data_IF_117828887010
#
_entry.id   IF_117828887010
#
_cell.length_a   1.000
_cell.length_b   1.000
_cell.length_c   1.000
_cell.angle_alpha   90.00
_cell.angle_beta   90.00
_cell.angle_gamma   90.00
#
_symmetry.space_group_name_H-M   'P 1'
#
loop_
_entity.id
_entity.type
_entity.pdbx_description
1 polymer ?
#
# COMPACT_ATOMS: atom_id res chain seq x y z
N UNK A 1 11.22 -13.82 -2.44
CA UNK A 1 10.06 -13.19 -1.55
C UNK A 1 10.48 -12.40 -0.57
N UNK A 2 9.33 -11.45 -0.06
CA UNK A 2 9.72 -10.53 0.61
C UNK A 2 8.95 -10.56 1.78
N UNK A 3 9.19 -10.05 2.72
CA UNK A 3 8.52 -10.07 4.04
C UNK A 3 6.86 -9.24 4.45
N UNK A 4 6.00 -9.88 4.91
CA UNK A 4 5.30 -10.28 5.08
C UNK A 4 4.57 -9.77 6.90
N UNK A 5 4.08 -8.93 7.23
CA UNK A 5 3.94 -8.64 9.01
C UNK A 5 2.39 -8.88 8.36
N UNK A 6 2.30 -9.23 9.96
CA UNK A 6 0.85 -9.58 10.28
C UNK A 6 0.11 -8.22 10.77
N UNK A 7 -1.59 -8.34 10.46
CA UNK A 7 -2.55 -7.70 10.72
C UNK A 7 -2.21 -7.15 12.56
N UNK A 8 -2.74 -7.89 12.94
CA UNK A 8 -2.67 -8.29 14.97
C UNK A 8 -1.38 -8.85 15.31
N UNK A 9 -0.67 -8.38 15.71
CA UNK A 9 0.78 -8.75 16.60
C UNK A 9 0.65 -9.06 17.83
N UNK A 10 1.21 -9.67 18.88
CA UNK A 10 1.45 -9.89 20.10
C UNK A 10 2.62 -10.04 20.77
N UNK A 11 2.67 -10.56 21.89
CA UNK A 11 3.68 -11.27 22.33
C UNK A 11 4.94 -11.89 21.65
N UNK A 12 4.26 -12.71 20.59
CA UNK A 12 5.00 -13.70 19.74
C UNK A 12 5.82 -12.63 18.22
N UNK A 13 4.99 -11.68 18.49
CA UNK A 13 5.11 -11.26 16.50
C UNK A 13 4.73 -11.87 15.59
N UNK A 14 3.91 -12.69 15.66
CA UNK A 14 3.15 -13.83 14.94
C UNK A 14 1.51 -12.96 14.87
N UNK A 15 0.91 -13.59 13.89
CA UNK A 15 -0.19 -12.97 13.49
C UNK A 15 -1.09 -13.35 14.33
N UNK A 16 -1.73 -12.51 14.94
CA UNK A 16 -2.93 -13.13 16.19
C UNK A 16 -4.44 -13.04 16.20
N UNK A 17 -4.89 -12.47 14.82
CA UNK A 17 -6.34 -12.01 14.03
C UNK A 17 -6.50 -13.65 14.18
N UNK A 18 -7.88 -13.89 15.30
CA UNK A 18 -8.87 -14.96 15.49
C UNK A 18 -9.40 -15.57 13.78
N UNK A 19 -9.07 -16.82 13.90
CA UNK A 19 -9.13 -17.88 12.19
C UNK A 19 -10.06 -16.92 11.61
N UNK A 20 -11.54 -16.95 12.14
CA UNK A 20 -12.85 -16.97 11.27
C UNK A 20 -12.59 -15.30 11.17
N UNK A 21 -11.42 -14.43 11.36
CA UNK A 21 -11.50 -12.89 10.68
C UNK A 21 -10.44 -13.07 9.71
N UNK A 22 -11.00 -13.00 8.39
CA UNK A 22 -10.10 -13.19 7.52
C UNK A 22 -9.29 -11.77 7.15
N UNK A 23 -9.41 -10.88 8.04
CA UNK A 23 -9.06 -9.43 7.10
C UNK A 23 -6.94 -9.74 7.22
N UNK A 24 -6.58 -10.74 8.33
CA UNK A 24 -5.56 -10.94 8.53
C UNK A 24 -4.42 -10.90 6.91
N UNK A 25 -5.25 -11.78 5.99
CA UNK A 25 -4.71 -12.51 5.11
C UNK A 25 -4.85 -11.51 3.78
N UNK A 26 -5.64 -10.31 4.00
CA UNK A 26 -5.81 -9.72 2.92
C UNK A 26 -5.92 -8.34 3.42
N UNK A 27 -5.93 -7.67 4.38
CA UNK A 27 -5.26 -6.47 4.76
C UNK A 27 -3.71 -6.00 4.70
N UNK A 28 -3.23 -6.21 3.36
CA UNK A 28 -1.84 -6.36 3.31
C UNK A 28 -1.39 -4.89 3.48
N UNK A 29 -1.99 -4.16 3.14
CA UNK A 29 -1.55 -2.21 3.30
C UNK A 29 -0.23 -2.24 4.64
N UNK A 30 -0.89 -3.12 5.63
CA UNK A 30 0.07 -2.64 6.70
C UNK A 30 1.76 -2.83 6.63
N UNK A 31 2.14 -3.60 5.33
CA UNK A 31 3.27 -3.82 4.89
C UNK A 31 4.01 -2.85 4.44
N UNK A 32 3.01 -1.64 3.70
CA UNK A 32 3.66 0.00 3.26
C UNK A 32 3.48 0.69 4.97
N UNK A 33 2.81 0.35 5.66
CA UNK A 33 2.39 1.32 6.45
C UNK A 33 3.87 1.20 7.45
N UNK A 34 4.32 0.22 7.66
CA UNK A 34 5.72 0.10 8.24
C UNK A 34 7.12 0.51 7.50
N UNK A 35 7.13 0.13 6.34
CA UNK A 35 8.00 0.80 5.78
C UNK A 35 7.91 2.72 5.33
N UNK A 36 6.87 3.16 5.45
CA UNK A 36 6.43 4.52 5.28
C UNK A 36 6.93 4.88 6.73
N UNK A 37 6.37 4.41 7.95
CA UNK A 37 6.80 4.88 9.04
C UNK A 37 8.59 4.35 9.52
N UNK A 38 9.21 3.63 9.00
CA UNK A 38 10.85 3.03 9.18
C UNK A 38 11.21 4.63 7.84
N UNK A 39 10.63 4.96 7.04
CA UNK A 39 11.58 6.10 5.92
C UNK A 39 11.19 7.57 6.75
N UNK A 40 10.12 7.66 7.08
CA UNK A 40 9.99 8.68 8.27
C UNK A 40 11.22 8.89 9.29
N UNK A 41 10.98 8.19 10.09
CA UNK A 41 11.86 8.17 11.15
C UNK A 41 13.39 8.54 10.49
N UNK A 42 13.37 7.47 9.40
CA UNK A 42 15.03 8.22 9.31
C UNK A 42 15.32 9.96 8.14
N UNK A 43 13.91 10.08 7.96
CA UNK A 43 13.43 11.76 7.14
C UNK A 43 14.13 12.89 8.66
N UNK A 44 13.18 12.36 9.72
CA UNK A 44 13.49 13.55 10.98
C UNK A 44 14.78 12.95 11.46
N UNK A 45 15.80 11.36 11.77
CA UNK A 45 16.46 11.69 12.57
C UNK A 45 18.14 12.16 11.71
N UNK A 46 17.75 11.44 10.49
CA UNK A 46 18.61 11.61 9.58
C UNK A 46 20.50 10.11 9.72
N UNK A 47 19.58 9.46 11.08
CA UNK A 47 20.70 7.73 11.29
C UNK A 47 20.84 7.46 9.98
N UNK A 48 21.80 7.36 9.25
CA UNK A 48 22.44 6.76 8.25
C UNK A 48 22.24 5.06 8.92
N UNK A 49 23.05 4.83 10.09
CA UNK A 49 23.66 3.66 10.45
C UNK A 49 22.37 3.06 10.70
N UNK A 50 21.31 3.78 11.88
CA UNK A 50 19.83 3.23 11.61
C UNK A 50 19.24 2.76 10.44
N UNK A 51 19.35 3.46 9.41
CA UNK A 51 19.03 3.65 7.93
C UNK A 51 19.25 1.89 7.53
N UNK A 52 20.50 1.55 7.44
CA UNK A 52 21.28 0.42 7.17
C UNK A 52 21.23 -0.61 7.78
N UNK A 53 21.13 -0.62 9.28
CA UNK A 53 21.16 -1.80 9.90
C UNK A 53 19.33 -2.31 10.16
N UNK A 54 18.86 -1.31 10.38
CA UNK A 54 17.15 -1.65 10.74
C UNK A 54 16.37 -0.94 9.62
N UNK A 55 16.37 -0.17 9.16
CA UNK A 55 15.44 0.68 8.24
C UNK A 55 15.07 -0.05 7.03
N UNK A 56 16.39 -0.51 5.96
CA UNK A 56 17.04 -0.79 5.12
C UNK A 56 16.14 -2.43 5.00
N UNK A 57 16.35 -3.56 5.54
CA UNK A 57 16.00 -4.31 6.24
C UNK A 57 14.32 -4.62 5.95
N UNK A 58 13.43 -3.57 6.41
CA UNK A 58 12.68 -3.44 6.81
C UNK A 58 11.80 -2.77 5.30
N UNK A 59 12.39 -1.84 4.43
CA UNK A 59 12.11 -1.62 3.62
C UNK A 59 12.24 -1.90 2.39
N UNK A 60 13.24 -3.02 2.03
CA UNK A 60 13.54 -3.37 0.82
C UNK A 60 12.64 -4.64 0.99
N UNK A 61 12.40 -5.64 2.03
CA UNK A 61 11.60 -6.63 2.16
C UNK A 61 9.93 -6.69 2.02
N UNK A 62 9.96 -5.11 2.39
CA UNK A 62 8.16 -5.42 2.02
C UNK A 62 8.15 -4.72 0.70
N UNK A 63 9.25 -3.89 0.08
CA UNK A 63 9.13 -3.43 -1.61
C UNK A 63 8.85 -5.23 -1.93
N UNK A 64 9.96 -5.81 -2.27
CA UNK A 64 10.16 -7.54 -2.48
C UNK A 64 8.82 -8.23 -2.56
N UNK A 65 7.89 -7.80 -1.10
CA UNK A 65 6.68 -8.56 -1.11
C UNK A 65 5.97 -7.65 -1.77
N UNK A 66 5.66 -6.81 -2.20
CA UNK A 66 4.57 -6.16 -3.57
C UNK A 66 5.34 -6.78 -4.78
N UNK A 67 6.58 -6.86 -4.88
CA UNK A 67 6.85 -7.32 -6.19
C UNK A 67 5.92 -8.87 -6.76
N UNK A 68 6.29 -9.47 -5.53
CA UNK A 68 5.45 -10.80 -5.14
C UNK A 68 3.97 -11.20 -5.15
N UNK A 69 3.30 -9.51 -4.77
CA UNK A 69 2.49 -9.68 -4.44
C UNK A 69 0.94 -9.56 -6.06
N UNK A 70 1.62 -8.31 -6.60
CA UNK A 70 0.75 -7.89 -7.65
C UNK A 70 1.13 -9.61 -8.93
N UNK A 71 -0.46 -9.04 -9.85
CA UNK A 71 -0.48 -10.16 -10.71
C UNK A 71 -0.65 -8.72 -12.12
N UNK A 72 0.04 -9.34 -12.83
CA UNK A 72 -0.73 -8.65 -14.52
C UNK A 72 -1.82 -8.58 -14.64
N UNK A 73 -1.72 -7.63 -15.32
CA UNK A 73 -3.79 -6.94 -15.32
C UNK A 73 -4.51 -8.07 -16.68
N UNK A 74 -5.38 -8.41 -16.30
CA UNK A 74 -6.45 -9.54 -16.61
C UNK A 74 -6.56 -9.23 -18.47
N UNK A 75 -6.97 -7.49 -18.16
CA UNK A 75 -6.51 -7.79 -19.82
C UNK A 75 -5.80 -7.23 -20.51
N UNK A 76 -4.60 -8.21 -20.52
CA UNK A 76 -3.62 -8.04 -21.36
C UNK A 76 -2.49 -7.11 -21.18
N UNK A 77 -3.06 -5.74 -20.87
CA UNK A 77 -2.28 -4.63 -20.50
C UNK A 77 -0.52 -4.95 -19.94
N UNK A 78 0.53 -3.91 -20.00
CA UNK A 78 1.46 -4.36 -19.31
C UNK A 78 1.21 -3.59 -18.05
N UNK A 79 0.64 -3.97 -17.25
CA UNK A 79 0.25 -2.60 -15.98
C UNK A 79 0.12 -4.13 -14.76
N UNK A 80 0.11 -3.80 -13.52
CA UNK A 80 -0.57 -4.92 -12.71
C UNK A 80 -1.11 -4.40 -11.57
N UNK A 81 -2.08 -5.12 -11.38
CA UNK A 81 -3.35 -4.99 -10.38
C UNK A 81 -2.97 -5.74 -8.97
N UNK A 82 -3.33 -5.06 -7.98
CA UNK A 82 -3.78 -6.11 -6.71
C UNK A 82 -4.82 -6.51 -6.44
N UNK A 83 -5.52 -7.75 -6.71
CA UNK A 83 -6.56 -8.57 -6.57
C UNK A 83 -6.42 -9.30 -5.42
N UNK A 84 -7.79 -9.10 -4.76
CA UNK A 84 -8.10 -10.26 -3.64
C UNK A 84 -7.70 -9.22 -2.62
N UNK A 85 -7.71 -8.11 -2.03
CA UNK A 85 -7.21 -7.50 -1.23
C UNK A 85 -8.90 -7.03 -0.18
N UNK A 86 -8.24 -6.68 0.95
CA UNK A 86 -9.46 -5.08 2.09
C UNK A 86 -8.21 -4.08 1.79
N UNK A 87 -8.81 -2.67 2.01
CA UNK A 87 -8.45 -1.80 2.35
C UNK A 87 -8.37 -1.33 3.68
N UNK A 88 -8.38 -0.28 3.64
CA UNK A 88 -8.19 -0.03 5.60
C UNK A 88 -9.68 0.35 5.91
N UNK A 89 -10.39 0.57 4.91
CA UNK A 89 -11.88 0.72 4.98
C UNK A 89 -12.27 -0.93 4.97
N UNK A 90 -12.61 -1.66 5.46
CA UNK A 90 -13.27 -3.11 5.56
C UNK A 90 -14.43 -3.55 5.16
N UNK A 91 -15.21 -1.87 5.49
CA UNK A 91 -16.46 -1.88 4.90
C UNK A 91 -16.56 -1.42 3.66
N UNK A 92 -16.32 -0.96 3.24
CA UNK A 92 -16.28 -0.64 1.69
C UNK A 92 -16.47 -1.76 0.81
N UNK A 93 -16.04 -2.95 1.32
CA UNK A 93 -16.19 -4.46 0.62
C UNK A 93 -16.98 -5.15 0.93
N UNK A 94 -17.81 -4.57 2.11
CA UNK A 94 -18.77 -5.55 2.37
C UNK A 94 -19.90 -5.03 3.45
N UNK A 95 -21.30 -4.79 3.65
CA UNK A 95 -22.25 -4.42 4.78
C UNK A 95 -22.77 -5.88 4.84
N UNK A 96 -22.05 -6.47 5.56
CA UNK A 96 -22.04 -7.87 6.29
C UNK A 96 -21.14 -9.03 6.22
N UNK A 97 -20.02 -8.40 5.70
CA UNK A 97 -18.44 -9.08 5.82
C UNK A 97 -18.58 -9.75 4.54
N UNK A 98 -17.29 -9.96 4.11
CA UNK A 98 -16.21 -10.95 3.39
C UNK A 98 -16.53 -10.59 1.92
N UNK A 99 -16.36 -9.74 0.92
CA UNK A 99 -15.40 -9.59 -0.31
C UNK A 99 -14.54 -8.91 0.06
N UNK A 100 -13.09 -9.80 -0.52
CA UNK A 100 -12.22 -8.87 -1.44
C UNK A 100 -12.43 -8.13 -2.10
N UNK A 101 -11.91 -6.95 -2.50
CA UNK A 101 -11.57 -6.28 -4.01
C UNK A 101 -10.74 -6.29 -4.60
N UNK A 102 -10.32 -5.71 -5.89
CA UNK A 102 -9.46 -5.65 -6.86
C UNK A 102 -9.28 -4.14 -6.77
N UNK A 103 -7.92 -4.13 -6.36
CA UNK A 103 -7.47 -2.53 -6.93
C UNK A 103 -7.76 -1.42 -5.89
N UNK A 104 -7.64 -1.55 -4.59
CA UNK A 104 -7.84 -0.61 -3.34
C UNK A 104 -7.80 0.12 -3.83
N UNK A 105 -7.69 1.38 -3.84
CA UNK A 105 -7.15 2.54 -3.91
C UNK A 105 -6.12 2.97 -2.77
N UNK A 106 -6.09 2.84 -1.37
CA UNK A 106 -5.10 3.04 -0.34
C UNK A 106 -4.57 1.85 -0.23
N UNK A 107 -4.54 0.63 -0.52
CA UNK A 107 -3.76 -0.33 -0.70
C UNK A 107 -2.48 -0.26 -2.09
N UNK A 108 -3.06 -0.38 -3.00
CA UNK A 108 -2.42 0.79 -4.61
C UNK A 108 -1.20 1.87 -4.16
N UNK A 109 -2.21 2.58 -3.89
CA UNK A 109 -0.82 4.00 -3.24
C UNK A 109 0.11 3.54 -2.10
N UNK A 110 -0.56 2.51 -1.10
CA UNK A 110 0.77 2.71 -0.27
C UNK A 110 1.99 1.37 -0.68
N UNK A 111 1.44 0.42 -1.88
CA UNK A 111 2.19 -0.50 -2.53
C UNK A 111 3.17 0.45 -3.26
N UNK A 112 2.72 1.21 -3.99
CA UNK A 112 3.50 2.10 -5.01
C UNK A 112 4.29 3.21 -3.75
N UNK A 113 3.74 4.03 -2.78
CA UNK A 113 4.65 4.57 -2.24
C UNK A 113 6.10 4.00 -1.29
N UNK A 114 5.75 2.52 -0.90
CA UNK A 114 6.71 1.76 -0.68
C UNK A 114 7.98 1.56 -1.43
N UNK A 115 7.46 0.89 -2.96
CA UNK A 115 8.28 0.93 -3.82
C UNK A 115 9.52 2.07 -3.99
N UNK A 116 8.66 3.26 -4.37
CA UNK A 116 9.11 4.86 -4.12
C UNK A 116 10.34 5.10 -2.92
N UNK A 117 9.91 4.50 -2.13
CA UNK A 117 10.77 4.72 -0.65
C UNK A 117 11.76 3.71 -1.00
N UNK A 118 11.81 2.28 -1.04
CA UNK A 118 12.85 1.51 -1.37
C UNK A 118 14.05 1.48 -2.17
N UNK A 119 13.13 2.54 -3.53
CA UNK A 119 14.72 3.34 -4.28
C UNK A 119 15.38 4.28 -3.61
N UNK A 120 14.47 4.72 -2.74
CA UNK A 120 15.24 6.13 -2.50
C UNK A 120 16.44 5.77 -1.52
N UNK A 121 15.69 5.16 -0.44
CA UNK A 121 16.48 4.40 0.12
C UNK A 121 17.58 3.55 0.16
N UNK A 122 17.83 2.79 -1.02
CA UNK A 122 18.92 2.32 -1.75
C UNK A 122 19.85 3.72 -2.13
N UNK A 123 19.30 4.74 -2.66
CA UNK A 123 20.44 5.53 -3.33
C UNK A 123 20.92 6.46 -2.38
N UNK A 124 20.33 6.44 -0.87
CA UNK A 124 20.96 7.19 0.24
C UNK A 124 21.71 6.17 0.72
N UNK A 125 21.55 5.01 0.64
CA UNK A 125 22.86 3.92 1.08
C UNK A 125 23.88 3.76 -0.22
N UNK A 126 23.40 4.20 -1.00
CA UNK A 126 24.56 4.19 -2.13
C UNK A 126 24.20 2.83 -2.84
N UNK A 127 23.59 2.11 -2.50
CA UNK A 127 23.25 0.78 -2.77
C UNK A 127 21.80 0.51 -4.04
N UNK A 128 22.31 -0.74 -4.98
CA UNK A 128 21.63 -0.67 -6.16
C UNK A 128 20.17 -1.31 -5.94
N UNK A 129 19.20 0.16 -6.35
CA UNK A 129 17.87 -0.92 -6.31
C UNK A 129 17.46 -1.73 -7.15
N UNK A 130 16.50 -2.74 -6.88
CA UNK A 130 15.72 -3.69 -7.50
C UNK A 130 15.13 -3.34 -8.03
N UNK A 131 15.24 -3.46 -10.15
CA UNK A 131 14.44 -2.77 -10.96
C UNK A 131 13.30 -3.09 -10.99
N UNK A 132 13.07 -4.25 -10.35
CA UNK A 132 11.69 -5.08 -9.78
C UNK A 132 10.47 -4.24 -9.88
N UNK A 133 11.54 -3.04 -8.99
CA UNK A 133 10.29 -2.17 -7.65
C UNK A 133 9.83 -1.28 -8.89
N UNK A 134 10.65 -0.52 -9.75
CA UNK A 134 10.32 0.41 -10.66
C UNK A 134 9.43 0.01 -11.88
N UNK A 135 9.78 -1.22 -12.48
CA UNK A 135 8.81 -1.60 -13.04
C UNK A 135 7.15 -1.88 -12.27
N UNK A 136 7.25 -2.70 -11.30
CA UNK A 136 5.78 -2.87 -10.90
C UNK A 136 5.12 -1.56 -10.74
N UNK A 137 6.36 -0.47 -10.00
CA UNK A 137 5.78 0.65 -9.65
C UNK A 137 5.40 1.98 -10.72
N UNK A 138 5.41 1.24 -11.57
CA UNK A 138 5.31 2.10 -13.00
C UNK A 138 4.18 1.31 -13.41
N UNK A 139 3.75 0.15 -13.30
CA UNK A 139 2.55 -0.61 -13.79
C UNK A 139 1.08 -0.67 -12.89
N UNK A 140 1.60 0.05 -11.46
CA UNK A 140 0.12 0.29 -10.88
C UNK A 140 -0.37 1.24 -11.30
N UNK A 141 -1.51 1.32 -11.00
CA UNK A 141 -2.55 2.38 -11.19
C UNK A 141 -3.34 2.88 -10.41
N UNK A 142 -4.16 3.65 -9.84
CA UNK A 142 -5.17 4.75 -9.15
C UNK A 142 -6.20 4.87 -10.18
N UNK A 143 -7.32 3.74 -10.20
CA UNK A 143 -8.64 4.21 -10.88
C UNK A 143 -9.15 5.46 -10.23
N UNK A 144 -9.60 6.01 -11.49
CA UNK A 144 -10.15 7.25 -11.34
C UNK A 144 -11.34 7.17 -12.32
N UNK A 145 -12.89 8.11 -11.79
CA UNK A 145 -14.21 8.07 -12.35
C UNK A 145 -13.96 9.43 -13.69
N UNK A 146 -15.17 9.50 -14.27
CA UNK A 146 -14.60 10.35 -15.42
C UNK A 146 -14.53 11.77 -14.60
N UNK A 147 -14.41 12.17 -13.48
CA UNK A 147 -14.62 13.74 -12.94
C UNK A 147 -13.48 13.16 -12.39
N UNK A 148 -12.47 12.40 -12.28
CA UNK A 148 -11.00 12.86 -12.05
C UNK A 148 -11.21 12.07 -10.84
N UNK A 149 -11.88 12.04 -9.80
CA UNK A 149 -12.04 11.22 -8.21
C UNK A 149 -11.62 10.01 -8.21
N UNK A 150 -11.12 9.77 -7.12
CA UNK A 150 -10.14 8.02 -6.90
C UNK A 150 -11.33 7.51 -6.60
N UNK A 151 -11.49 6.43 -7.56
CA UNK A 151 -12.42 5.12 -6.95
C UNK A 151 -12.03 4.21 -6.09
N UNK A 152 -12.59 3.90 -4.96
CA UNK A 152 -12.53 3.31 -3.57
C UNK A 152 -11.32 1.71 -4.11
N UNK A 153 -12.56 1.27 -5.57
CA UNK A 153 -11.69 -0.07 -5.76
C UNK A 153 -12.83 0.04 -7.04
N UNK A 154 -12.28 -0.97 -8.13
CA UNK A 154 -12.66 -1.45 -9.28
C UNK A 154 -14.19 -1.59 -9.03
N UNK A 155 -14.73 -2.14 -8.21
CA UNK A 155 -16.53 -2.01 -8.40
C UNK A 155 -17.11 -1.59 -7.63
N UNK A 156 -16.52 -0.26 -6.64
CA UNK A 156 -17.08 0.57 -5.96
C UNK A 156 -18.59 1.05 -7.24
N UNK A 157 -19.36 1.42 -6.31
CA UNK A 157 -20.45 2.46 -6.92
C UNK A 157 -21.56 3.15 -5.97
N UNK A 158 -20.43 3.94 -5.30
CA UNK A 158 -20.93 4.84 -4.34
C UNK A 158 -21.37 4.27 -2.98
N UNK A 159 -21.49 2.67 -2.26
CA UNK A 159 -21.56 2.25 -0.91
C UNK A 159 -21.26 3.08 0.00
N UNK A 160 -22.16 3.30 1.02
CA UNK A 160 -21.48 3.70 2.28
C UNK A 160 -19.81 3.08 2.54
N UNK A 161 -19.31 4.42 2.86
CA UNK A 161 -17.87 3.78 3.65
C UNK A 161 -17.80 3.74 5.37
N UNK A 162 -16.99 3.33 5.63
CA UNK A 162 -16.80 3.35 7.55
C UNK A 162 -15.38 4.34 7.41
N UNK A 163 -14.74 3.83 7.14
CA UNK A 163 -13.50 5.30 6.46
C UNK A 163 -13.06 5.88 5.61
N UNK A 164 -12.65 7.01 5.78
CA UNK A 164 -12.06 7.83 4.47
C UNK A 164 -10.67 6.84 3.92
N UNK A 165 -11.17 5.86 3.44
CA UNK A 165 -10.01 4.92 2.78
C UNK A 165 -9.17 6.51 1.57
N UNK A 166 -9.17 6.64 1.09
CA UNK A 166 -9.08 7.40 -0.08
C UNK A 166 -8.08 8.99 0.15
N UNK A 167 -8.64 9.34 1.59
CA UNK A 167 -8.19 10.43 1.93
C UNK A 167 -6.77 10.09 2.17
N UNK A 168 -6.71 8.71 2.62
CA UNK A 168 -4.91 8.28 3.31
C UNK A 168 -4.25 8.50 2.18
N UNK A 169 -4.59 9.03 1.12
CA UNK A 169 -3.85 9.32 -0.16
C UNK A 169 -2.87 10.11 -0.23
N UNK A 170 -3.78 11.77 0.02
CA UNK A 170 -3.12 12.72 0.29
C UNK A 170 -2.38 12.84 1.68
N UNK A 171 -2.46 12.42 2.86
CA UNK A 171 -1.78 12.34 3.78
C UNK A 171 -2.46 10.87 4.81
N UNK A 172 -1.19 10.10 5.16
CA UNK A 172 0.12 10.67 4.80
C UNK A 172 0.69 10.24 3.90
N UNK A 173 0.26 9.32 2.48
CA UNK A 173 0.88 9.18 1.54
C UNK A 173 1.47 10.31 0.68
N UNK A 174 1.22 11.45 0.60
CA UNK A 174 1.44 12.54 0.06
C UNK A 174 1.37 12.20 -2.05
N UNK A 175 0.80 11.42 -1.98
CA UNK A 175 0.35 11.31 -3.40
C UNK A 175 -0.72 12.09 -4.26
N UNK A 176 -1.37 13.30 -3.89
CA UNK A 176 -2.13 13.96 -4.28
C UNK A 176 -1.61 15.15 -3.87
N UNK A 177 -1.23 15.92 -4.98
CA UNK A 177 -0.25 17.37 -4.71
C UNK A 177 -0.97 18.35 -5.38
N UNK A 178 -2.22 18.62 -5.92
CA UNK A 178 -2.91 19.44 -6.29
C UNK A 178 -3.79 19.47 -5.27
N UNK A 179 -4.22 20.86 -4.88
CA UNK A 179 -5.29 21.21 -3.92
C UNK A 179 -7.16 20.96 -4.41
N UNK A 180 -7.34 21.02 -5.71
CA UNK A 180 -8.09 20.81 -6.94
C UNK A 180 -8.60 19.29 -6.59
N UNK A 181 -7.60 18.48 -6.15
CA UNK A 181 -7.27 16.48 -6.67
C UNK A 181 -7.90 16.79 -5.29
N UNK A 182 -7.08 17.20 -4.35
CA UNK A 182 -7.50 16.95 -3.11
C UNK A 182 -8.93 16.91 -2.28
N UNK A 183 -9.04 18.23 -2.68
CA UNK A 183 -10.70 18.72 -2.50
C UNK A 183 -11.62 17.49 -2.96
N UNK A 184 -11.88 17.21 -4.27
CA UNK A 184 -12.17 16.67 -5.41
C UNK A 184 -12.67 15.19 -4.25
N UNK A 185 -11.23 14.42 -3.69
CA UNK A 185 -11.42 13.43 -3.18
C UNK A 185 -11.80 13.11 -1.64
N UNK A 186 -12.22 14.51 -0.99
CA UNK A 186 -12.45 14.55 0.30
C UNK A 186 -13.93 15.22 0.57
N UNK A 187 -14.36 15.60 -0.10
CA UNK A 187 -16.03 16.26 -0.59
C UNK A 187 -17.26 15.03 -1.03
#
# INVERSE_FOLDING_TARGET
RGAMFPWESAATGGEETPAHNLYSHFEVHVNADIALAAWQYWLVTRDREWLRAKGWPLISSTADFWVSRVEPRRDGGEDYELVNVIGADEWGVNPGGGKNVDNNAYTTAAAMTNLDIADKAACELGLAADPRWRQVRRGLRLQRDDDGTVRLHDTYAGEKTKQADVALIAYPLGMMDNKDDIRRNLE
#
